data_IF_800940158531
#
_entry.id   IF_800940158531
#
_cell.length_a   1.000
_cell.length_b   1.000
_cell.length_c   1.000
_cell.angle_alpha   90.00
_cell.angle_beta   90.00
_cell.angle_gamma   90.00
#
_symmetry.space_group_name_H-M   'P 1'
#
loop_
_entity.id
_entity.type
_entity.pdbx_description
1 polymer ?
#
# COMPACT_ATOMS: atom_id res chain seq x y z
N UNK A 1 21.80 -2.73 13.45
CA UNK A 1 21.15 -3.05 12.22
C UNK A 1 21.19 -1.33 11.42
N UNK A 2 21.65 -0.89 10.44
CA UNK A 2 21.01 0.19 9.68
C UNK A 2 19.83 0.28 9.01
N UNK A 3 19.16 1.29 9.18
CA UNK A 3 18.06 1.63 8.69
C UNK A 3 18.06 1.80 7.53
N UNK A 4 16.81 1.78 6.46
CA UNK A 4 16.80 1.87 5.14
C UNK A 4 15.84 3.16 5.32
N UNK A 5 16.36 4.39 4.41
CA UNK A 5 14.89 5.13 3.79
C UNK A 5 13.70 4.25 2.64
N UNK A 6 12.26 4.14 3.08
CA UNK A 6 11.55 4.29 2.85
C UNK A 6 10.56 5.09 2.05
N UNK A 7 10.17 5.06 0.48
CA UNK A 7 9.57 5.70 -0.03
C UNK A 7 8.20 4.76 -0.65
N UNK A 8 7.16 6.30 -0.29
CA UNK A 8 5.43 5.10 -0.57
C UNK A 8 5.27 6.10 -2.08
N UNK A 9 4.71 5.37 -2.77
CA UNK A 9 3.80 5.73 -3.99
C UNK A 9 4.73 7.02 -5.15
N UNK A 10 3.85 8.15 -5.15
CA UNK A 10 4.07 9.13 -6.38
C UNK A 10 4.65 10.40 -5.43
N UNK A 11 5.18 11.60 -6.28
CA UNK A 11 5.67 13.17 -5.76
C UNK A 11 4.92 14.00 -6.10
N UNK A 12 4.63 14.93 -5.72
CA UNK A 12 3.86 16.25 -5.68
C UNK A 12 3.47 16.13 -7.75
N UNK A 13 2.44 16.48 -8.16
CA UNK A 13 2.28 16.62 -10.11
C UNK A 13 3.07 17.21 -10.44
N UNK A 14 4.29 18.26 -9.95
CA UNK A 14 4.80 20.00 -9.91
C UNK A 14 6.02 18.85 -10.32
N UNK A 15 6.30 18.01 -9.58
CA UNK A 15 7.68 17.19 -9.57
C UNK A 15 7.83 16.05 -10.62
N UNK A 16 6.58 15.76 -11.12
CA UNK A 16 6.25 14.76 -12.03
C UNK A 16 6.61 15.16 -13.47
N UNK A 17 7.53 15.51 -13.61
CA UNK A 17 8.26 16.09 -15.05
C UNK A 17 8.34 14.52 -16.01
N UNK A 18 8.54 13.82 -15.26
CA UNK A 18 9.35 12.40 -16.34
C UNK A 18 9.69 11.44 -15.15
N UNK A 19 9.60 10.81 -15.77
CA UNK A 19 10.02 8.90 -14.60
C UNK A 19 11.39 8.75 -14.39
N UNK A 20 12.68 9.21 -15.12
CA UNK A 20 13.60 9.35 -14.67
C UNK A 20 13.66 10.75 -13.56
N UNK A 21 13.09 11.69 -13.74
CA UNK A 21 13.28 12.75 -12.49
C UNK A 21 12.35 12.35 -11.29
N UNK A 22 11.50 11.31 -11.44
CA UNK A 22 11.19 11.30 -10.28
C UNK A 22 11.67 10.82 -9.51
N UNK A 23 12.55 9.15 -10.17
CA UNK A 23 13.30 8.63 -9.58
C UNK A 23 14.60 8.96 -9.18
N UNK A 24 15.40 10.10 -9.69
CA UNK A 24 16.28 11.28 -9.43
C UNK A 24 15.98 11.75 -8.21
N UNK A 25 14.57 12.55 -8.26
CA UNK A 25 14.18 13.09 -6.70
C UNK A 25 14.53 11.91 -5.81
N UNK A 26 13.89 11.11 -5.70
CA UNK A 26 13.75 9.79 -4.62
C UNK A 26 15.10 9.76 -4.14
N UNK A 27 16.25 9.64 -5.08
CA UNK A 27 17.21 8.87 -4.72
C UNK A 27 18.44 10.31 -4.40
N UNK A 28 18.04 11.51 -4.98
CA UNK A 28 18.87 13.15 -4.41
C UNK A 28 18.29 12.90 -3.00
N UNK A 29 17.16 13.03 -2.72
CA UNK A 29 16.48 13.11 -1.18
C UNK A 29 16.97 11.79 -0.57
N UNK A 30 17.20 10.70 -1.23
CA UNK A 30 18.16 8.96 0.03
C UNK A 30 19.39 9.84 0.92
N UNK A 31 19.79 11.19 0.57
CA UNK A 31 21.07 11.58 0.58
C UNK A 31 22.44 10.24 0.25
N UNK A 32 22.70 9.31 -0.30
CA UNK A 32 23.31 8.24 -0.57
C UNK A 32 22.72 6.99 0.87
N UNK A 33 21.82 7.43 1.64
CA UNK A 33 21.18 6.39 2.73
C UNK A 33 20.72 4.92 1.82
N UNK A 34 20.61 4.00 2.57
CA UNK A 34 20.05 2.85 1.69
C UNK A 34 18.65 2.96 1.99
N UNK A 35 18.17 2.57 0.96
CA UNK A 35 16.73 2.44 0.30
C UNK A 35 15.66 1.29 -0.03
N UNK A 36 14.95 0.97 0.31
CA UNK A 36 14.31 -0.15 0.10
C UNK A 36 13.76 -0.41 -1.46
N UNK A 37 13.77 0.88 -1.70
CA UNK A 37 13.38 0.52 -3.59
C UNK A 37 12.92 2.29 -4.19
N UNK A 38 13.39 2.37 -5.15
CA UNK A 38 12.86 3.62 -5.65
C UNK A 38 11.53 3.30 -5.92
N UNK A 39 10.64 4.41 -5.48
CA UNK A 39 9.14 3.99 -6.25
C UNK A 39 9.25 5.16 -7.53
N UNK A 40 8.31 4.56 -8.71
CA UNK A 40 7.91 5.18 -9.50
C UNK A 40 6.67 4.92 -10.09
N UNK A 41 5.56 5.16 -9.32
CA UNK A 41 4.36 4.94 -9.21
C UNK A 41 3.87 5.37 -10.15
N UNK A 42 2.72 4.64 -11.27
CA UNK A 42 2.16 5.63 -11.82
C UNK A 42 1.01 6.36 -11.55
N UNK A 43 0.29 7.27 -12.15
CA UNK A 43 -0.53 8.51 -11.82
C UNK A 43 -1.31 8.76 -10.17
N UNK A 44 -1.54 9.39 -9.33
CA UNK A 44 -1.97 9.34 -8.52
C UNK A 44 -3.46 9.49 -8.56
N UNK A 45 -3.94 9.08 -10.14
CA UNK A 45 -5.28 9.05 -10.32
C UNK A 45 -5.50 7.25 -11.26
N UNK A 46 -4.96 6.50 -10.78
CA UNK A 46 -4.44 5.73 -11.82
C UNK A 46 -6.06 4.47 -11.45
N UNK A 47 -6.34 4.79 -10.25
CA UNK A 47 -7.68 4.21 -9.35
C UNK A 47 -9.10 4.29 -10.52
N UNK A 48 -8.74 5.67 -10.52
CA UNK A 48 -9.71 6.47 -11.32
C UNK A 48 -9.65 6.07 -12.90
N UNK A 49 -8.78 5.97 -13.34
CA UNK A 49 -8.68 5.59 -14.85
C UNK A 49 -8.42 4.05 -15.09
N UNK A 50 -8.45 3.13 -13.95
CA UNK A 50 -8.40 1.69 -13.97
C UNK A 50 -10.52 1.42 -13.89
N UNK A 51 -10.88 1.89 -12.95
CA UNK A 51 -12.07 2.03 -12.77
C UNK A 51 -12.75 2.45 -14.29
N UNK A 52 -12.46 3.80 -14.80
CA UNK A 52 -13.10 4.68 -16.35
C UNK A 52 -12.80 3.04 -17.46
N UNK A 53 -11.58 2.93 -17.51
CA UNK A 53 -11.39 1.46 -18.62
C UNK A 53 -12.29 0.35 -18.47
N UNK A 54 -12.87 -0.15 -17.20
CA UNK A 54 -14.02 -1.16 -17.12
C UNK A 54 -15.32 -0.90 -18.18
N UNK A 55 -15.60 0.33 -18.50
CA UNK A 55 -16.60 0.63 -19.68
C UNK A 55 -16.29 0.43 -20.99
N UNK A 56 -15.19 0.26 -21.19
CA UNK A 56 -14.49 -0.83 -22.26
C UNK A 56 -15.25 -1.82 -22.26
N UNK A 57 -14.90 -2.76 -21.37
CA UNK A 57 -15.81 -4.06 -21.42
C UNK A 57 -17.22 -4.49 -20.97
N UNK A 58 -17.79 -3.15 -21.94
CA UNK A 58 -19.28 -3.19 -21.98
C UNK A 58 -20.29 -4.77 -22.36
N UNK A 59 -19.37 -5.59 -22.76
CA UNK A 59 -19.62 -6.81 -22.98
C UNK A 59 -19.99 -7.93 -21.81
N UNK A 60 -19.23 -7.67 -20.79
CA UNK A 60 -19.14 -7.99 -19.50
C UNK A 60 -19.93 -7.12 -18.24
N UNK A 61 -19.61 -5.64 -18.25
CA UNK A 61 -19.65 -4.90 -17.07
C UNK A 61 -21.07 -3.99 -17.70
N UNK A 62 -22.12 -4.01 -16.47
CA UNK A 62 -23.34 -2.79 -16.25
C UNK A 62 -22.97 -1.95 -15.50
N UNK A 63 -22.91 -0.60 -15.45
CA UNK A 63 -22.70 0.42 -14.50
C UNK A 63 -23.91 0.75 -13.59
N UNK A 64 -23.68 -0.09 -12.95
CA UNK A 64 -24.87 -0.26 -11.51
C UNK A 64 -24.88 1.63 -10.69
N UNK A 65 -23.98 2.07 -10.87
CA UNK A 65 -23.74 3.17 -10.27
C UNK A 65 -23.04 4.21 -10.89
N UNK A 66 -23.36 5.19 -11.81
CA UNK A 66 -22.46 6.47 -12.40
C UNK A 66 -22.23 6.97 -11.23
N UNK A 67 -20.59 7.26 -11.51
CA UNK A 67 -19.83 8.63 -10.25
C UNK A 67 -19.15 9.46 -11.23
N UNK A 68 -19.25 10.55 -10.72
CA UNK A 68 -18.30 11.88 -11.50
C UNK A 68 -16.69 11.93 -10.68
N UNK A 69 -16.27 10.68 -10.07
CA UNK A 69 -15.00 10.38 -9.26
C UNK A 69 -14.82 11.48 -8.16
N UNK A 70 -15.25 12.64 -7.82
CA UNK A 70 -15.18 13.74 -6.90
C UNK A 70 -14.67 12.91 -5.92
N UNK A 71 -14.90 12.31 -4.97
CA UNK A 71 -14.27 11.94 -3.76
C UNK A 71 -14.56 10.27 -3.81
N UNK A 72 -14.29 9.54 -2.85
CA UNK A 72 -14.28 7.73 -2.50
C UNK A 72 -16.05 7.49 -2.48
N UNK A 73 -16.74 8.64 -2.25
CA UNK A 73 -18.37 8.33 -2.13
C UNK A 73 -19.37 8.86 -3.38
N UNK A 74 -18.43 8.89 -4.91
CA UNK A 74 -18.84 9.40 -5.93
C UNK A 74 -18.05 8.26 -6.79
N UNK A 75 -17.37 7.16 -6.48
CA UNK A 75 -17.10 6.09 -7.46
C UNK A 75 -17.86 5.85 -7.82
N UNK A 76 -17.94 5.10 -9.17
CA UNK A 76 -18.61 4.31 -9.75
C UNK A 76 -19.17 2.94 -9.19
N UNK A 77 -19.90 1.93 -9.34
CA UNK A 77 -19.90 0.64 -9.00
C UNK A 77 -20.28 -0.12 -10.20
N UNK A 78 -19.48 -1.11 -10.77
CA UNK A 78 -20.07 -2.21 -11.52
C UNK A 78 -20.70 -3.33 -11.08
N UNK A 79 -22.00 -3.94 -12.17
CA UNK A 79 -22.15 -5.17 -11.90
C UNK A 79 -21.67 -5.89 -13.35
N UNK A 80 -21.94 -7.28 -13.03
CA UNK A 80 -21.85 -8.43 -13.85
C UNK A 80 -22.72 -8.90 -14.45
N UNK A 81 -22.97 -8.92 -16.06
CA UNK A 81 -24.21 -8.89 -16.86
C UNK A 81 -24.74 -10.57 -16.68
N UNK A 82 -25.61 -10.29 -16.51
CA UNK A 82 -26.65 -12.32 -16.61
C UNK A 82 -25.57 -12.88 -17.32
N UNK A 83 -25.29 -14.14 -16.96
CA UNK A 83 -25.11 -15.23 -17.88
C UNK A 83 -23.37 -15.35 -18.33
N UNK A 84 -22.96 -13.82 -18.01
CA UNK A 84 -21.73 -13.48 -18.48
C UNK A 84 -19.96 -14.03 -17.20
N UNK A 85 -19.30 -15.05 -17.40
CA UNK A 85 -18.19 -15.44 -16.88
C UNK A 85 -17.22 -13.90 -16.79
N UNK A 86 -16.99 -13.43 -15.58
CA UNK A 86 -15.61 -12.42 -15.62
C UNK A 86 -13.95 -13.45 -15.54
N UNK A 87 -13.46 -13.23 -15.70
CA UNK A 87 -12.21 -13.41 -16.60
C UNK A 87 -11.11 -12.17 -16.35
N UNK A 88 -9.94 -13.10 -15.93
CA UNK A 88 -8.92 -12.25 -15.65
C UNK A 88 -8.45 -10.75 -16.07
N UNK A 89 -8.32 -11.07 -17.98
CA UNK A 89 -8.43 -9.84 -18.51
C UNK A 89 -9.46 -8.79 -18.61
N UNK A 90 -10.54 -8.68 -18.23
CA UNK A 90 -11.36 -7.79 -17.74
C UNK A 90 -11.73 -7.02 -16.63
N UNK A 91 -10.34 -7.43 -15.87
CA UNK A 91 -9.98 -7.17 -14.84
C UNK A 91 -8.69 -6.66 -14.24
N UNK A 92 -7.60 -6.73 -15.53
CA UNK A 92 -6.36 -6.38 -15.83
C UNK A 92 -6.40 -5.12 -15.71
N UNK A 93 -5.09 -4.70 -15.21
CA UNK A 93 -4.71 -3.19 -15.19
C UNK A 93 -4.34 -2.71 -16.73
N UNK A 94 -3.70 -3.65 -17.33
CA UNK A 94 -2.74 -3.41 -18.55
C UNK A 94 -1.67 -2.79 -18.63
N UNK A 95 -1.13 -2.48 -17.27
CA UNK A 95 0.75 -1.84 -17.32
C UNK A 95 1.88 -2.16 -17.63
N UNK A 96 1.53 -3.46 -18.41
CA UNK A 96 3.07 -3.94 -18.76
C UNK A 96 4.08 -2.98 -19.59
N UNK A 97 3.61 -2.63 -21.14
CA UNK A 97 4.04 -1.69 -21.57
C UNK A 97 4.83 -0.59 -21.26
N UNK A 98 3.85 0.14 -20.02
CA UNK A 98 4.24 1.75 -19.26
C UNK A 98 5.64 0.59 -18.30
N UNK A 99 5.12 -0.05 -17.46
CA UNK A 99 6.00 -0.61 -16.70
C UNK A 99 7.68 -0.61 -17.34
N UNK A 100 7.44 -1.20 -18.37
CA UNK A 100 9.07 -1.44 -19.26
C UNK A 100 9.31 0.31 -19.78
N UNK A 101 8.42 1.07 -19.47
CA UNK A 101 9.25 2.47 -19.69
C UNK A 101 9.83 2.97 -18.36
N UNK A 102 9.20 2.60 -17.53
CA UNK A 102 9.65 2.96 -15.99
C UNK A 102 11.20 2.37 -15.95
N UNK A 103 11.29 1.11 -16.36
CA UNK A 103 12.50 0.03 -15.82
C UNK A 103 13.31 0.76 -16.88
N UNK A 104 13.08 0.89 -18.03
CA UNK A 104 13.99 1.92 -19.02
C UNK A 104 14.87 3.18 -18.65
N UNK A 105 13.70 4.11 -17.52
CA UNK A 105 14.36 5.16 -16.83
C UNK A 105 14.87 5.12 -15.54
N UNK A 106 14.40 3.65 -15.02
CA UNK A 106 15.73 3.48 -13.51
C UNK A 106 17.01 2.73 -14.14
N UNK A 107 16.74 2.10 -15.61
CA UNK A 107 18.14 1.60 -15.36
C UNK A 107 18.94 2.51 -15.95
N UNK A 108 18.65 3.64 -16.80
CA UNK A 108 19.31 5.01 -16.85
C UNK A 108 19.76 5.58 -16.20
N UNK A 109 18.76 6.46 -14.79
CA UNK A 109 19.05 6.63 -13.46
C UNK A 109 20.32 6.11 -12.76
N UNK A 110 19.64 4.36 -12.93
CA UNK A 110 20.95 3.70 -11.86
C UNK A 110 22.58 3.73 -12.57
N UNK A 111 22.33 3.90 -14.07
CA UNK A 111 23.92 3.82 -14.73
C UNK A 111 24.70 4.77 -14.17
N UNK A 112 24.31 5.86 -13.78
CA UNK A 112 25.12 7.11 -13.89
C UNK A 112 25.11 7.16 -11.91
N UNK A 113 24.74 6.17 -11.53
CA UNK A 113 24.69 6.19 -9.56
C UNK A 113 25.25 5.15 -9.16
N UNK A 114 26.88 4.96 -8.47
CA UNK A 114 26.88 3.71 -8.10
C UNK A 114 26.35 3.17 -6.83
N UNK A 115 25.73 4.39 -6.32
CA UNK A 115 24.78 3.81 -4.59
C UNK A 115 24.14 3.57 -4.94
N UNK A 116 23.54 3.45 -5.95
CA UNK A 116 22.05 2.71 -6.49
C UNK A 116 22.30 1.53 -6.57
N UNK A 117 23.54 0.93 -6.44
CA UNK A 117 23.93 -0.50 -6.94
C UNK A 117 22.97 -1.06 -6.24
N UNK A 118 22.24 -2.67 -6.73
CA UNK A 118 21.75 -3.50 -5.55
C UNK A 118 20.26 -2.85 -5.52
N UNK A 119 20.32 -1.46 -5.27
CA UNK A 119 18.55 -1.07 -5.54
C UNK A 119 17.30 -1.48 -6.72
N UNK A 120 16.43 -1.82 -6.17
CA UNK A 120 15.54 -1.89 -7.12
C UNK A 120 14.02 -1.01 -7.11
N UNK A 121 13.76 -0.95 -8.58
CA UNK A 121 12.38 -0.55 -8.57
C UNK A 121 11.34 -0.67 -7.73
N UNK A 122 10.48 0.26 -7.37
CA UNK A 122 9.47 -0.21 -6.40
C UNK A 122 8.20 0.16 -7.30
N UNK A 123 7.09 -0.54 -7.78
CA UNK A 123 6.02 -0.37 -8.14
C UNK A 123 4.59 -1.35 -7.00
N UNK A 124 3.98 -0.46 -7.24
CA UNK A 124 3.04 -0.57 -6.50
C UNK A 124 2.00 -1.19 -7.33
N UNK A 125 1.15 -2.82 -6.48
CA UNK A 125 0.11 -3.40 -6.50
C UNK A 125 -0.68 -3.34 -5.68
N UNK A 126 -1.87 -2.45 -6.22
CA UNK A 126 -2.92 -2.50 -5.51
C UNK A 126 -3.56 -4.14 -5.34
N UNK A 127 -4.07 -4.68 -4.03
CA UNK A 127 -4.25 -5.89 -3.50
C UNK A 127 -5.51 -6.11 -3.88
N UNK A 128 -5.70 -7.41 -4.70
CA UNK A 128 -6.50 -7.56 -5.36
C UNK A 128 -7.86 -7.56 -4.50
N UNK A 129 -8.36 -7.95 -2.92
CA UNK A 129 -9.23 -7.42 -2.46
C UNK A 129 -9.62 -5.96 -2.32
N UNK A 130 -8.64 -5.03 -2.60
CA UNK A 130 -9.08 -3.20 -2.82
C UNK A 130 -9.72 -3.60 -4.30
N UNK A 131 -9.26 -3.92 -5.42
CA UNK A 131 -9.26 -3.77 -6.38
C UNK A 131 -11.30 -4.22 -7.10
N UNK A 132 -11.18 -5.63 -6.30
CA UNK A 132 -12.81 -6.26 -6.19
C UNK A 132 -13.81 -5.22 -5.68
N UNK A 133 -12.87 -4.77 -4.33
CA UNK A 133 -14.37 -3.87 -3.73
C UNK A 133 -14.30 -2.39 -4.31
N UNK A 134 -13.18 -2.15 -5.14
CA UNK A 134 -13.48 -0.57 -5.65
C UNK A 134 -14.36 -1.00 -6.73
N UNK A 135 -14.60 -2.08 -7.55
CA UNK A 135 -15.57 -2.69 -9.11
C UNK A 135 -16.88 -2.72 -8.77
N UNK A 136 -16.48 -3.81 -7.20
CA UNK A 136 -18.16 -3.42 -7.23
C UNK A 136 -18.94 -3.03 -6.08
N UNK A 137 -18.31 -2.69 -4.77
CA UNK A 137 -18.58 -1.99 -4.31
C UNK A 137 -18.51 -0.45 -4.49
N UNK A 138 -17.90 0.19 -5.22
CA UNK A 138 -17.80 1.50 -5.51
C UNK A 138 -17.95 2.25 -4.48
N UNK A 139 -18.92 3.64 -4.19
CA UNK A 139 -19.33 4.60 -3.17
C UNK A 139 -19.52 3.73 -2.01
N UNK A 140 -19.69 2.47 -1.64
CA UNK A 140 -20.78 1.61 -0.44
C UNK A 140 -19.07 1.56 0.08
N UNK A 141 -18.02 1.83 -0.17
CA UNK A 141 -16.58 2.12 0.62
C UNK A 141 -16.45 3.26 1.20
N UNK A 142 -16.83 4.55 0.29
CA UNK A 142 -16.37 5.50 1.24
C UNK A 142 -17.02 5.96 2.77
N UNK A 143 -17.86 5.24 3.08
CA UNK A 143 -18.41 5.57 4.08
C UNK A 143 -18.37 4.53 5.39
N UNK A 144 -16.80 3.62 5.32
CA UNK A 144 -16.76 3.10 6.37
C UNK A 144 -17.47 1.96 6.68
N UNK A 145 -17.83 1.07 6.01
CA UNK A 145 -18.72 -0.27 5.88
C UNK A 145 -19.92 0.33 6.94
N UNK A 146 -20.71 1.14 6.84
CA UNK A 146 -22.10 1.88 7.11
C UNK A 146 -23.10 0.17 7.79
N UNK A 147 -23.04 -0.24 8.83
CA UNK A 147 -23.93 -1.59 9.27
C UNK A 147 -25.46 -1.14 9.58
N UNK A 148 -25.77 -0.29 8.66
CA UNK A 148 -27.38 -0.09 8.38
C UNK A 148 -27.70 -0.52 7.15
N UNK A 149 -27.17 0.54 5.97
CA UNK A 149 -27.30 0.30 4.29
C UNK A 149 -26.22 -1.39 4.30
N UNK A 150 -25.66 -1.91 4.89
CA UNK A 150 -24.90 -2.91 4.67
C UNK A 150 -25.79 -4.15 4.87
N UNK A 151 -26.91 -3.95 5.24
CA UNK A 151 -27.82 -5.32 5.31
C UNK A 151 -28.38 -4.73 3.56
N UNK A 152 -28.87 -3.78 3.13
CA UNK A 152 -29.27 -3.72 1.78
C UNK A 152 -28.20 -3.89 0.47
N UNK A 153 -26.91 -3.29 0.95
CA UNK A 153 -25.53 -3.80 0.12
C UNK A 153 -24.88 -4.61 0.52
N UNK A 154 -24.83 -5.86 0.95
CA UNK A 154 -24.41 -7.01 1.22
C UNK A 154 -23.84 -7.78 0.16
N UNK A 155 -25.03 -7.92 -0.98
CA UNK A 155 -24.89 -8.28 -2.12
C UNK A 155 -23.43 -7.94 -2.98
N UNK A 156 -23.30 -7.03 -3.07
CA UNK A 156 -21.94 -6.08 -3.24
C UNK A 156 -21.05 -6.26 -2.85
N UNK A 157 -21.02 -6.58 -1.73
CA UNK A 157 -19.83 -7.06 -0.83
C UNK A 157 -19.63 -8.46 -0.88
N UNK A 158 -20.79 -9.17 -1.45
CA UNK A 158 -20.65 -10.60 -1.78
C UNK A 158 -20.12 -10.82 -2.97
N UNK A 159 -20.76 -9.88 -4.14
CA UNK A 159 -19.80 -9.88 -5.04
C UNK A 159 -18.31 -9.81 -5.53
N UNK A 160 -18.32 -8.85 -4.62
CA UNK A 160 -16.49 -8.78 -4.40
C UNK A 160 -15.81 -10.15 -4.53
N UNK A 161 -15.96 -10.12 -3.16
CA UNK A 161 -15.62 -11.53 -2.35
C UNK A 161 -15.94 -12.70 -3.71
N UNK A 162 -17.04 -13.02 -3.81
CA UNK A 162 -17.12 -14.22 -5.31
C UNK A 162 -16.48 -14.25 -6.48
N UNK A 163 -15.99 -12.83 -6.95
CA UNK A 163 -14.87 -12.55 -8.37
C UNK A 163 -13.32 -12.33 -7.87
N UNK A 164 -12.94 -12.26 -6.33
CA UNK A 164 -12.25 -11.97 -5.55
C UNK A 164 -11.16 -12.64 -6.10
N UNK A 165 -11.03 -14.40 -6.65
CA UNK A 165 -10.27 -14.85 -7.19
C UNK A 165 -9.71 -14.85 -8.58
N UNK A 166 -10.54 -13.95 -9.21
CA UNK A 166 -10.06 -13.79 -10.77
C UNK A 166 -9.25 -12.66 -10.83
N UNK A 167 -9.56 -11.27 -9.81
CA UNK A 167 -8.53 -10.38 -9.66
C UNK A 167 -7.36 -11.05 -8.83
N UNK A 168 -7.25 -11.95 -8.02
CA UNK A 168 -6.17 -12.64 -7.89
C UNK A 168 -5.11 -12.65 -8.75
N UNK A 169 -5.99 -13.65 -9.64
CA UNK A 169 -5.08 -14.34 -11.27
C UNK A 169 -4.45 -13.09 -11.74
N UNK A 170 -5.43 -11.91 -12.02
CA UNK A 170 -5.40 -10.91 -13.05
C UNK A 170 -4.42 -10.48 -12.28
N UNK A 171 -3.73 -10.25 -10.89
CA UNK A 171 -2.84 -9.70 -10.68
C UNK A 171 -1.48 -10.66 -10.59
N UNK A 172 -1.57 -11.58 -10.04
CA UNK A 172 -0.41 -12.43 -10.15
C UNK A 172 0.05 -12.67 -11.70
N UNK A 173 -0.75 -12.60 -12.71
CA UNK A 173 -0.36 -12.55 -14.09
C UNK A 173 0.49 -12.03 -14.48
N UNK A 174 0.23 -10.43 -14.33
CA UNK A 174 0.88 -9.21 -14.25
C UNK A 174 2.30 -9.27 -13.67
N UNK A 175 2.42 -9.83 -12.37
CA UNK A 175 3.24 -9.74 -11.75
C UNK A 175 4.45 -10.61 -12.42
N UNK A 176 3.70 -11.92 -12.75
CA UNK A 176 4.25 -13.20 -13.34
C UNK A 176 5.12 -12.89 -14.40
N UNK A 177 4.80 -11.87 -15.63
CA UNK A 177 4.88 -11.22 -16.83
C UNK A 177 6.17 -10.50 -16.71
N UNK A 178 5.67 -9.52 -16.03
CA UNK A 178 6.65 -8.41 -15.56
C UNK A 178 7.85 -8.98 -14.30
N UNK A 179 7.81 -9.84 -13.81
CA UNK A 179 9.09 -10.69 -13.46
C UNK A 179 9.66 -11.93 -13.89
N UNK A 180 9.53 -12.07 -15.08
CA UNK A 180 9.57 -12.78 -16.17
C UNK A 180 10.55 -12.49 -16.87
N UNK A 181 10.19 -10.61 -17.39
CA UNK A 181 11.13 -9.41 -18.06
C UNK A 181 11.96 -8.95 -17.48
N UNK A 182 11.63 -8.65 -15.97
CA UNK A 182 12.75 -8.04 -15.11
C UNK A 182 13.19 -8.59 -14.04
N UNK A 183 12.51 -9.70 -13.80
CA UNK A 183 13.37 -10.47 -12.30
C UNK A 183 13.18 -9.72 -10.95
N UNK A 184 14.58 -9.42 -10.74
CA UNK A 184 15.12 -9.18 -9.61
C UNK A 184 15.13 -7.29 -9.47
N UNK A 185 15.21 -6.53 -10.87
CA UNK A 185 15.39 -5.12 -10.98
C UNK A 185 13.92 -4.61 -10.31
N UNK A 186 12.77 -5.40 -9.68
CA UNK A 186 11.63 -4.99 -9.45
C UNK A 186 11.24 -5.43 -8.22
N UNK A 187 10.84 -4.21 -7.72
CA UNK A 187 10.01 -5.02 -6.07
C UNK A 187 8.86 -4.35 -5.99
N UNK A 188 7.55 -4.92 -5.71
CA UNK A 188 6.42 -5.00 -5.98
C UNK A 188 5.27 -4.10 -4.20
N UNK A 189 5.38 -3.46 -4.27
CA UNK A 189 4.83 -2.78 -3.07
C UNK A 189 2.90 -3.36 -2.85
N UNK A 190 2.65 -3.93 -2.23
CA UNK A 190 1.30 -4.57 -2.26
C UNK A 190 0.34 -3.24 -1.10
N UNK A 191 -0.02 -2.54 -2.10
CA UNK A 191 -0.99 -1.78 -1.50
C UNK A 191 -2.70 -2.35 -0.70
N UNK A 192 -2.51 -2.44 0.86
CA UNK A 192 -3.31 -3.22 1.16
C UNK A 192 -4.26 -2.36 2.30
N UNK A 193 -5.11 -0.80 1.88
CA UNK A 193 -6.01 -0.01 2.57
C UNK A 193 -7.05 -0.72 2.82
N UNK A 194 -8.11 -1.59 2.63
CA UNK A 194 -9.15 -2.63 2.57
C UNK A 194 -8.86 -3.40 3.67
N UNK A 195 -7.62 -4.33 3.59
CA UNK A 195 -7.21 -5.02 4.83
C UNK A 195 -6.99 -4.22 6.24
N UNK A 196 -6.79 -3.33 6.34
CA UNK A 196 -6.20 -2.25 7.51
C UNK A 196 -7.75 -1.59 7.85
N UNK A 197 -8.44 -0.49 6.82
CA UNK A 197 -9.75 -0.27 7.35
C UNK A 197 -10.75 -1.31 7.47
N UNK A 198 -10.61 -2.14 7.23
CA UNK A 198 -11.43 -3.37 7.73
C UNK A 198 -11.30 -3.69 9.26
N UNK A 199 -10.03 -3.87 9.56
CA UNK A 199 -9.45 -4.13 10.78
C UNK A 199 -9.63 -3.29 11.71
N UNK A 200 -9.66 -2.02 11.27
CA UNK A 200 -10.09 -1.02 12.11
C UNK A 200 -11.73 -0.89 12.42
N UNK A 201 -11.97 -0.80 11.43
CA UNK A 201 -13.86 -1.21 11.59
C UNK A 201 -14.33 -2.63 12.73
N UNK A 202 -13.29 -3.26 12.41
CA UNK A 202 -13.91 -4.60 12.86
C UNK A 202 -13.43 -4.55 14.81
N UNK A 203 -12.11 -3.42 14.79
CA UNK A 203 -11.87 -3.34 16.13
C UNK A 203 -12.84 -2.49 16.95
N UNK A 204 -13.75 -1.43 16.23
CA UNK A 204 -14.20 -0.10 16.47
C UNK A 204 -15.87 -1.16 17.09
N UNK A 205 -16.29 -2.41 16.34
CA UNK A 205 -17.37 -3.34 16.44
C UNK A 205 -17.15 -4.07 17.68
N UNK A 206 -15.95 -4.38 17.65
CA UNK A 206 -15.44 -6.21 18.66
C UNK A 206 -15.60 -7.26 17.86
N UNK A 207 -15.39 -7.28 16.47
CA UNK A 207 -15.48 -8.05 15.42
C UNK A 207 -14.54 -8.94 14.80
N UNK A 208 -13.17 -8.15 15.37
CA UNK A 208 -11.79 -8.32 15.48
C UNK A 208 -11.58 -9.66 15.15
N UNK A 209 -11.99 -11.05 15.80
CA UNK A 209 -11.61 -12.48 16.30
C UNK A 209 -12.28 -13.07 14.84
N UNK A 210 -13.40 -12.34 14.29
CA UNK A 210 -14.17 -12.73 12.92
C UNK A 210 -13.37 -12.64 11.24
N UNK A 211 -13.14 -11.17 11.35
CA UNK A 211 -12.37 -10.72 10.39
C UNK A 211 -10.88 -11.03 10.19
N UNK A 212 -9.79 -10.87 11.78
CA UNK A 212 -8.69 -11.02 10.68
C UNK A 212 -8.48 -12.32 10.61
N UNK A 213 -8.93 -13.47 10.81
CA UNK A 213 -8.79 -14.73 9.90
C UNK A 213 -8.94 -15.10 8.63
N UNK A 214 -9.78 -13.95 8.13
CA UNK A 214 -10.58 -13.86 6.49
C UNK A 214 -9.35 -13.02 5.92
N UNK A 215 -9.11 -11.33 6.30
CA UNK A 215 -8.46 -10.58 6.03
C UNK A 215 -7.37 -10.95 5.56
N UNK A 216 -6.30 -11.89 6.85
CA UNK A 216 -4.88 -12.19 7.20
C UNK A 216 -5.40 -13.45 5.79
N UNK A 217 -5.74 -14.64 5.86
CA UNK A 217 -6.16 -15.49 4.72
C UNK A 217 -6.03 -14.80 3.24
N UNK A 218 -6.82 -13.58 2.91
CA UNK A 218 -6.52 -13.26 1.63
C UNK A 218 -4.92 -12.38 1.73
N UNK A 219 -4.36 -11.85 2.18
CA UNK A 219 -3.42 -10.93 2.61
C UNK A 219 -2.07 -12.11 2.59
N UNK A 220 -1.93 -12.91 3.40
CA UNK A 220 -1.16 -14.15 3.01
C UNK A 220 -1.20 -15.03 1.71
N UNK A 221 -2.47 -14.81 1.22
CA UNK A 221 -2.71 -15.73 -0.56
C UNK A 221 -2.04 -14.71 -1.23
N UNK A 222 -2.00 -13.79 -1.38
CA UNK A 222 -1.35 -13.05 -2.25
C UNK A 222 0.04 -12.65 -2.11
N UNK A 223 0.70 -12.86 -0.69
CA UNK A 223 1.82 -12.82 -0.65
C UNK A 223 2.87 -14.14 -1.12
N UNK A 224 1.94 -15.04 -0.99
CA UNK A 224 2.21 -16.19 -1.11
C UNK A 224 2.57 -16.64 -2.58
N UNK A 225 1.29 -16.21 -3.20
CA UNK A 225 1.43 -16.16 -5.10
C UNK A 225 2.54 -15.43 -5.56
N UNK A 226 2.75 -14.43 -4.83
CA UNK A 226 3.58 -13.65 -5.46
C UNK A 226 5.47 -14.02 -4.88
N UNK A 227 5.19 -15.16 -4.06
CA UNK A 227 6.95 -15.48 -3.41
C UNK A 227 6.80 -16.83 -4.47
N UNK A 228 5.77 -17.87 -5.10
CA UNK A 228 5.76 -18.25 -5.51
C UNK A 228 6.06 -18.31 -7.01
N UNK A 229 5.94 -17.16 -7.88
CA UNK A 229 6.26 -16.14 -8.83
C UNK A 229 7.96 -16.11 -9.07
N UNK A 230 8.54 -16.34 -7.45
CA UNK A 230 9.67 -15.74 -7.60
C UNK A 230 10.05 -14.02 -7.15
N UNK A 231 8.62 -13.25 -7.35
CA UNK A 231 8.98 -12.10 -7.18
C UNK A 231 9.14 -11.83 -5.53
N UNK A 232 9.76 -10.31 -5.26
CA UNK A 232 9.88 -9.25 -4.45
C UNK A 232 8.69 -9.04 -3.57
N UNK A 233 8.51 -8.78 -2.66
CA UNK A 233 7.56 -7.69 -2.11
C UNK A 233 7.46 -7.20 -0.82
N UNK A 234 7.09 -5.65 -0.81
CA UNK A 234 6.82 -5.51 0.43
C UNK A 234 5.32 -4.66 0.66
N UNK A 235 4.63 -5.08 1.89
CA UNK A 235 3.99 -5.06 2.11
C UNK A 235 3.45 -3.34 2.71
N UNK A 236 2.61 -2.47 2.05
CA UNK A 236 1.90 -1.55 2.23
C UNK A 236 0.78 -1.34 3.10
N UNK A 237 0.68 -1.63 4.01
CA UNK A 237 -0.39 -0.84 4.83
C UNK A 237 -0.78 0.74 4.63
N UNK A 238 -2.28 1.16 4.59
CA UNK A 238 -2.56 2.55 4.43
C UNK A 238 -4.16 2.73 5.40
N UNK A 239 -4.11 3.90 6.20
CA UNK A 239 -5.48 4.24 6.30
C UNK A 239 -6.65 4.98 4.71
N UNK A 240 -6.05 4.79 4.00
CA UNK A 240 -6.05 5.51 2.40
C UNK A 240 -6.19 7.16 2.53
N UNK A 241 -5.71 7.99 2.18
CA UNK A 241 -5.80 9.00 1.29
C UNK A 241 -6.33 9.77 0.58
N UNK A 242 -7.26 10.33 0.41
CA UNK A 242 -8.71 10.62 -0.99
C UNK A 242 -8.64 11.74 -0.41
N UNK A 243 -7.99 12.73 -1.07
CA UNK A 243 -8.39 14.00 -0.59
C UNK A 243 -7.85 15.15 0.99
N UNK A 244 -6.85 14.44 1.73
CA UNK A 244 -6.50 14.64 2.82
C UNK A 244 -7.52 13.99 4.07
N UNK A 245 -8.15 13.00 3.76
CA UNK A 245 -9.07 12.49 4.90
C UNK A 245 -8.62 11.17 4.73
N UNK A 246 -8.23 10.74 6.04
CA UNK A 246 -8.19 9.31 6.35
C UNK A 246 -9.62 8.96 6.59
N UNK A 247 -10.25 7.56 5.74
CA UNK A 247 -11.36 7.08 6.07
C UNK A 247 -11.61 6.49 7.45
N UNK A 248 -10.79 6.51 7.87
CA UNK A 248 -11.10 5.87 9.91
C UNK A 248 -9.38 6.74 10.31
N UNK A 249 -10.04 7.19 11.83
CA UNK A 249 -8.65 7.11 12.62
C UNK A 249 -8.39 6.17 13.22
N UNK A 250 -7.22 5.81 13.50
CA UNK A 250 -6.55 4.25 14.17
C UNK A 250 -6.73 5.52 15.94
N UNK A 251 -7.11 4.19 16.92
CA UNK A 251 -7.17 4.78 17.97
C UNK A 251 -5.90 3.92 18.80
N UNK A 252 -5.12 2.99 18.33
CA UNK A 252 -3.79 2.33 18.42
C UNK A 252 -3.39 1.61 17.02
N UNK A 253 -2.52 0.88 16.95
CA UNK A 253 -1.60 0.18 16.31
C UNK A 253 -2.26 -1.53 16.57
N UNK A 254 -3.08 -1.85 17.24
CA UNK A 254 -3.45 -2.92 17.74
C UNK A 254 -4.70 -3.81 16.19
N UNK A 255 -5.10 -3.02 15.20
CA UNK A 255 -5.61 -3.81 14.04
C UNK A 255 -4.20 -3.72 12.93
N UNK A 256 -3.46 -3.59 12.78
CA UNK A 256 -2.60 -3.47 12.32
C UNK A 256 -2.01 -4.86 12.62
N UNK A 257 -1.44 -4.29 13.78
CA UNK A 257 -0.61 -6.04 14.60
C UNK A 257 -1.43 -7.41 14.32
N UNK A 258 -2.82 -6.97 14.63
CA UNK A 258 -3.85 -8.25 14.87
C UNK A 258 -3.77 -8.66 13.40
N UNK A 259 -4.00 -7.83 12.56
CA UNK A 259 -3.82 -8.74 11.05
C UNK A 259 -2.24 -9.62 10.76
N UNK A 260 -0.99 -8.56 11.09
CA UNK A 260 0.29 -9.19 10.85
C UNK A 260 0.20 -10.32 11.29
N UNK A 261 0.03 -10.30 12.53
CA UNK A 261 0.26 -11.78 13.44
C UNK A 261 -0.94 -13.09 12.67
N UNK A 262 -1.87 -12.60 12.51
CA UNK A 262 -2.48 -13.27 11.61
C UNK A 262 -1.84 -14.19 10.58
N UNK A 263 -1.58 -13.10 9.36
CA UNK A 263 -0.96 -13.44 8.53
C UNK A 263 0.39 -14.01 8.83
N UNK A 264 1.31 -13.39 9.61
CA UNK A 264 2.35 -13.94 9.85
C UNK A 264 1.76 -15.67 9.92
N UNK A 265 1.30 -16.02 10.74
CA UNK A 265 0.69 -17.56 11.03
C UNK A 265 0.65 -18.19 9.92
N UNK A 266 -0.53 -17.40 9.10
CA UNK A 266 -0.63 -18.31 7.35
C UNK A 266 0.71 -18.41 6.89
N UNK A 267 1.70 -17.25 6.47
CA UNK A 267 2.75 -16.98 5.70
C UNK A 267 4.10 -18.26 6.08
N UNK A 268 4.26 -19.02 7.19
CA UNK A 268 5.03 -20.23 8.45
C UNK A 268 4.20 -20.82 7.69
N UNK A 269 2.79 -21.32 7.88
CA UNK A 269 2.52 -22.49 7.75
C UNK A 269 2.23 -23.20 5.99
N UNK A 270 2.06 -21.67 4.94
CA UNK A 270 2.63 -22.03 3.46
C UNK A 270 4.32 -21.67 3.29
N UNK A 271 5.33 -21.75 4.47
CA UNK A 271 6.38 -21.72 4.46
C UNK A 271 6.88 -20.54 3.31
N UNK A 272 6.14 -19.50 3.45
CA UNK A 272 6.01 -18.23 2.84
C UNK A 272 6.97 -17.40 3.36
N UNK A 273 8.25 -16.60 3.40
CA UNK A 273 9.45 -15.59 3.81
C UNK A 273 8.32 -14.59 3.96
N UNK A 274 8.74 -13.68 5.35
CA UNK A 274 8.18 -12.41 5.68
C UNK A 274 8.54 -10.90 4.82
N UNK A 275 7.33 -10.79 3.65
CA UNK A 275 8.14 -9.28 3.39
C UNK A 275 7.98 -8.47 4.23
N UNK A 276 9.42 -7.42 4.27
CA UNK A 276 9.25 -5.99 4.62
C UNK A 276 7.24 -5.67 4.62
N UNK A 277 7.21 -4.78 5.95
CA UNK A 277 6.27 -4.33 6.00
C UNK A 277 6.77 -2.95 6.59
N UNK A 278 5.81 -1.75 6.26
CA UNK A 278 5.05 -0.56 6.28
C UNK A 278 4.39 -0.37 7.14
N UNK A 279 3.78 0.14 8.61
CA UNK A 279 3.38 0.39 9.14
C UNK A 279 2.57 1.93 9.56
N UNK A 280 1.37 2.39 9.35
CA UNK A 280 1.19 3.56 9.42
C UNK A 280 1.11 4.14 10.74
N UNK A 281 1.43 4.96 10.94
CA UNK A 281 1.39 5.92 12.30
C UNK A 281 1.09 6.60 11.89
N UNK A 282 0.96 8.07 11.45
CA UNK A 282 0.24 8.95 10.60
C UNK A 282 -0.99 8.58 9.93
N UNK A 283 -1.71 9.55 10.02
CA UNK A 283 -3.16 9.16 8.78
C UNK A 283 -3.95 10.76 8.52
N UNK A 284 -4.04 10.70 6.77
CA UNK A 284 -4.35 11.77 6.59
C UNK A 284 -3.11 12.67 6.78
N UNK A 285 -4.31 14.15 7.42
CA UNK A 285 -3.03 15.41 7.53
C UNK A 285 -2.77 15.12 9.21
N UNK A 286 -2.95 14.42 9.89
CA UNK A 286 -2.88 14.31 11.42
C UNK A 286 -1.22 13.60 11.52
N UNK A 287 -0.26 13.93 11.99
CA UNK A 287 1.00 13.68 12.45
C UNK A 287 1.18 11.85 13.15
N UNK A 288 2.14 11.46 13.01
CA UNK A 288 1.78 9.97 14.29
C UNK A 288 1.63 10.85 15.97
N UNK A 289 0.60 9.69 16.57
CA UNK A 289 0.87 9.89 17.94
C UNK A 289 1.68 9.95 18.56
N UNK A 290 2.26 10.82 19.77
CA UNK A 290 3.14 11.27 20.52
C UNK A 290 2.64 10.63 21.91
N UNK A 291 1.47 9.95 21.99
CA UNK A 291 1.30 8.77 23.37
C UNK A 291 1.82 7.38 23.07
N UNK A 292 2.87 6.94 23.89
CA UNK A 292 3.07 5.46 23.91
C UNK A 292 2.09 4.37 23.95
N UNK A 293 0.69 4.57 24.30
CA UNK A 293 -0.39 3.40 24.62
C UNK A 293 -0.31 3.19 23.14
N UNK A 294 -0.49 4.35 22.02
CA UNK A 294 -0.74 4.04 20.38
C UNK A 294 0.06 3.13 20.17
N UNK A 295 1.30 2.93 20.32
CA UNK A 295 2.31 1.52 19.80
C UNK A 295 2.42 0.67 20.46
N UNK A 296 2.29 0.47 21.73
CA UNK A 296 2.07 -0.29 22.52
C UNK A 296 1.73 -1.81 22.44
N UNK A 297 0.58 -2.11 21.00
CA UNK A 297 0.36 -3.23 20.56
C UNK A 297 1.52 -3.80 19.92
N UNK A 298 2.67 -2.98 19.33
CA UNK A 298 3.56 -3.08 18.83
C UNK A 298 4.63 -4.70 19.45
N UNK A 299 4.52 -4.90 21.08
CA UNK A 299 5.03 -5.73 21.48
C UNK A 299 4.53 -6.90 21.09
N UNK A 300 2.81 -7.32 20.75
CA UNK A 300 2.96 -8.43 20.33
C UNK A 300 3.27 -8.73 18.92
N UNK A 301 3.80 -8.06 18.10
CA UNK A 301 3.92 -8.20 16.81
C UNK A 301 5.12 -9.53 16.24
N UNK A 302 5.14 -10.43 15.07
CA UNK A 302 6.16 -11.31 15.20
C UNK A 302 7.53 -10.50 15.21
N UNK A 303 8.73 -11.17 15.90
CA UNK A 303 10.21 -10.40 15.48
C UNK A 303 10.34 -10.86 13.92
N UNK A 304 10.04 -12.19 13.48
CA UNK A 304 10.32 -11.79 12.11
C UNK A 304 10.20 -10.81 10.72
N UNK A 305 8.54 -10.28 11.26
CA UNK A 305 8.30 -9.02 10.12
C UNK A 305 9.66 -7.95 10.42
N UNK A 306 10.21 -7.81 9.63
CA UNK A 306 11.06 -6.27 8.78
C UNK A 306 10.08 -5.04 8.82
N UNK A 307 10.12 -4.51 10.37
CA UNK A 307 9.14 -3.25 10.21
C UNK A 307 9.62 -1.81 9.41
N UNK A 308 8.66 -1.11 8.65
CA UNK A 308 9.08 0.33 8.43
C UNK A 308 8.07 0.77 9.14
N UNK A 309 8.57 1.89 9.59
CA UNK A 309 7.94 2.75 10.56
C UNK A 309 7.27 4.16 9.87
N UNK A 310 5.87 4.24 9.64
CA UNK A 310 5.18 5.19 8.83
C UNK A 310 5.19 6.34 9.62
N UNK A 311 6.29 7.02 10.54
CA UNK A 311 6.34 7.94 11.79
C UNK A 311 6.31 9.30 11.33
N UNK A 312 7.11 9.76 10.05
CA UNK A 312 7.42 10.93 9.40
C UNK A 312 6.53 11.75 8.94
N UNK A 313 6.06 12.88 9.75
CA UNK A 313 5.45 14.18 8.96
C UNK A 313 6.35 15.73 8.64
N UNK A 314 5.80 16.16 7.54
CA UNK A 314 6.08 17.25 7.34
C UNK A 314 6.36 18.57 8.25
N UNK A 315 5.97 18.38 9.15
CA UNK A 315 5.62 19.23 10.03
C UNK A 315 6.38 19.69 11.30
N UNK A 316 7.11 18.05 11.47
CA UNK A 316 8.00 18.18 12.86
C UNK A 316 8.84 17.14 13.00
N UNK A 317 10.13 17.94 12.35
CA UNK A 317 11.32 16.26 12.61
C UNK A 317 11.03 15.87 13.92
N UNK A 318 11.63 16.81 14.70
CA UNK A 318 11.72 16.15 16.30
C UNK A 318 10.05 15.46 17.14
N UNK A 319 8.91 16.00 16.30
CA UNK A 319 7.71 15.26 16.53
C UNK A 319 7.61 13.51 15.65
N UNK A 320 8.55 13.60 14.71
CA UNK A 320 9.03 12.15 13.95
C UNK A 320 9.86 11.19 14.49
N UNK A 321 10.85 12.12 15.13
CA UNK A 321 11.88 11.62 15.96
C UNK A 321 11.18 11.03 17.01
N UNK A 322 10.79 11.55 17.95
CA UNK A 322 9.68 10.61 19.00
C UNK A 322 9.11 9.95 18.36
N UNK A 323 8.39 9.71 17.65
CA UNK A 323 7.30 8.78 17.20
C UNK A 323 8.20 7.71 17.09
N UNK A 324 9.03 7.62 15.73
CA UNK A 324 10.18 6.39 15.81
C UNK A 324 10.54 5.96 17.53
N UNK A 325 11.20 6.74 18.29
CA UNK A 325 11.26 5.90 19.65
C UNK A 325 10.56 5.88 19.81
N UNK A 326 9.23 6.43 20.10
CA UNK A 326 7.87 5.27 20.61
C UNK A 326 7.62 3.92 19.92
N UNK A 327 8.12 3.72 19.21
CA UNK A 327 7.71 2.85 17.94
C UNK A 327 8.89 1.85 18.31
N UNK A 328 9.97 2.54 18.29
CA UNK A 328 11.09 1.05 18.45
C UNK A 328 10.78 0.40 19.68
N UNK A 329 10.82 1.17 20.41
CA UNK A 329 10.42 1.05 22.18
C UNK A 329 9.44 -0.10 22.60
N UNK A 330 8.14 0.03 21.53
CA UNK A 330 6.96 -0.77 22.00
C UNK A 330 7.03 -2.27 20.70
N UNK A 331 7.99 -2.13 19.82
CA UNK A 331 8.72 -2.79 18.69
C UNK A 331 9.55 -3.81 19.58
N UNK A 332 10.62 -2.96 20.60
CA UNK A 332 11.45 -3.96 21.18
C UNK A 332 13.01 -4.00 20.14
N UNK A 333 12.91 -3.20 19.23
CA UNK A 333 13.86 -3.40 18.16
C UNK A 333 13.93 -2.07 17.63
N UNK A 334 15.13 -2.12 16.46
CA UNK A 334 15.34 -0.83 15.47
C UNK A 334 14.41 -1.04 14.58
N UNK A 335 13.78 -0.06 13.91
CA UNK A 335 12.72 -0.02 12.78
C UNK A 335 13.80 -0.81 11.54
N UNK A 336 13.12 -1.46 10.69
CA UNK A 336 13.93 -1.86 8.81
C UNK A 336 14.21 -0.37 8.04
N UNK A 337 13.12 -0.05 8.49
CA UNK A 337 13.14 1.46 7.48
C UNK A 337 12.27 2.31 7.84
N UNK A 338 12.35 3.84 7.88
CA UNK A 338 11.55 5.02 7.85
C UNK A 338 10.93 5.55 7.17
N UNK A 339 9.52 5.68 6.94
CA UNK A 339 8.92 6.56 6.09
C UNK A 339 7.58 7.53 6.63
N UNK A 340 6.89 8.42 5.91
CA UNK A 340 6.06 8.91 5.57
C UNK A 340 4.85 7.79 6.08
N UNK A 341 3.67 7.61 6.37
CA UNK A 341 2.86 7.26 6.43
C UNK A 341 1.78 6.73 5.07
N UNK A 342 2.10 7.02 3.91
CA UNK A 342 1.70 7.45 2.41
C UNK A 342 2.20 7.94 1.66
N UNK A 343 1.63 8.11 0.45
CA UNK A 343 2.55 8.72 -0.62
C UNK A 343 2.94 10.22 -0.47
N UNK A 344 3.60 10.85 -1.06
CA UNK A 344 4.42 12.21 -1.60
C UNK A 344 3.09 13.35 -2.13
N UNK A 345 2.48 12.19 -2.98
CA UNK A 345 1.35 13.14 -4.29
C UNK A 345 0.23 13.76 -4.12
N UNK A 346 0.09 13.93 -3.02
CA UNK A 346 -0.93 14.90 -2.38
C UNK A 346 -0.36 16.17 -1.74
N UNK A 347 1.03 15.78 -1.10
CA UNK A 347 1.61 17.12 -0.84
C UNK A 347 2.04 18.77 -1.59
N UNK A 348 1.75 19.66 -0.63
CA UNK A 348 2.83 20.25 -1.35
C UNK A 348 4.26 20.27 -1.62
N UNK A 349 5.18 20.71 -2.89
CA UNK A 349 6.34 20.31 -2.92
C UNK A 349 7.37 21.05 -1.80
N UNK A 350 6.83 21.34 -0.90
CA UNK A 350 7.91 22.11 0.32
C UNK A 350 7.26 21.12 1.24
N UNK A 351 6.52 20.71 1.76
CA UNK A 351 5.84 19.07 2.33
C UNK A 351 6.57 18.27 2.01
N UNK A 352 6.60 17.76 0.67
CA UNK A 352 7.31 16.68 0.51
C UNK A 352 8.78 16.90 0.28
N UNK A 353 9.30 17.91 0.20
CA UNK A 353 10.48 18.46 0.40
C UNK A 353 11.32 17.91 1.94
N UNK A 354 10.39 18.59 2.91
CA UNK A 354 10.87 18.31 4.15
C UNK A 354 10.24 17.19 4.93
N UNK A 355 9.47 16.31 3.97
CA UNK A 355 9.05 14.88 4.85
C UNK A 355 10.66 13.78 4.13
N UNK A 356 11.46 14.22 3.04
CA UNK A 356 12.16 13.21 2.31
C UNK A 356 13.23 13.44 3.26
N UNK A 357 13.77 15.23 3.59
CA UNK A 357 15.12 15.50 4.37
C UNK A 357 14.89 14.71 5.36
N UNK A 358 13.34 14.98 6.20
CA UNK A 358 13.13 14.20 7.54
C UNK A 358 13.23 12.70 7.72
N UNK A 359 13.15 11.86 6.46
CA UNK A 359 13.41 10.22 6.35
C UNK A 359 14.45 10.48 6.50
N UNK A 360 15.53 10.92 5.77
CA UNK A 360 16.52 10.44 5.48
C UNK A 360 17.57 11.30 6.56
N UNK A 361 17.52 11.89 7.62
CA UNK A 361 17.71 12.15 8.96
C UNK A 361 17.70 10.89 9.34
N UNK A 362 16.39 10.80 9.73
CA UNK A 362 15.91 9.62 11.26
C UNK A 362 16.56 8.04 10.11
N UNK A 363 16.82 8.35 9.48
CA UNK A 363 17.53 6.81 8.73
C UNK A 363 18.98 6.98 9.17
N UNK A 364 19.75 8.17 8.93
CA UNK A 364 21.13 8.32 9.77
C UNK A 364 21.34 8.55 10.95
N UNK A 365 20.34 8.10 11.64
CA UNK A 365 20.72 8.03 13.32
C UNK A 365 20.45 6.67 13.40
N UNK A 366 21.64 6.45 14.07
CA UNK A 366 22.01 5.10 14.88
C UNK A 366 21.45 5.15 16.01
N UNK A 367 20.82 3.92 16.85
CA UNK A 367 20.23 4.45 18.07
C UNK A 367 21.47 4.05 19.25
N UNK A 368 22.00 5.01 19.52
CA UNK A 368 23.00 4.93 20.28
C UNK A 368 21.93 4.20 21.52
N UNK A 369 22.71 3.28 22.13
CA UNK A 369 21.99 2.24 22.94
C UNK A 369 21.40 2.63 24.15
#
# INVERSE_FOLDING_TARGET
MTRCAHYVGSVPAELMTGDAAVLQWFADRSAGHPVTGLPCDLDPDWILDYLRRRREHEDVFDVVRTGDYSDYSDFPSYGLRPGVKLEPRHVAMDRLDRIGAVVAAFDEVRAGRPELDGTRLQLSQPNPLDLAMFVFAGAAVSNGFPLGPALRRSNLIAAALRHLPVFTEAALQEIAEVNARYGDRVVWQVESPFALLGMVKADQLGAKWAAAPLLARQLAGVLTGIHEIGAQAVVHLCYGDYQHKALLSPRSLAPAVTLLKHTARKLRADGTPFPPVHIPCAFGAEPAPQDAAFYAPLRGLDPDWNVIAGVVSPDSADDSAQALRLFEQAAGRTAYGVATACGLGRCSVADAQRAAETTAALTAETTTG
#
